data_IF_280964497526
#
_entry.id   IF_280964497526
#
_cell.length_a   1.000
_cell.length_b   1.000
_cell.length_c   1.000
_cell.angle_alpha   90.00
_cell.angle_beta   90.00
_cell.angle_gamma   90.00
#
_symmetry.space_group_name_H-M   'P 1'
#
loop_
_entity.id
_entity.type
_entity.pdbx_description
1 polymer ?
#
# COMPACT_ATOMS: atom_id res chain seq x y z
N UNK A 1 33.14 -19.49 -0.25
CA UNK A 1 31.76 -18.96 0.62
C UNK A 1 31.18 -18.40 -0.72
N UNK A 2 29.49 -18.84 -0.24
CA UNK A 2 28.69 -18.75 -1.21
C UNK A 2 27.70 -17.63 -0.82
N UNK A 3 26.69 -17.24 -1.76
CA UNK A 3 25.98 -15.87 -1.51
C UNK A 3 25.44 -16.05 0.01
N UNK A 4 25.18 -17.03 0.05
CA UNK A 4 24.58 -17.29 1.59
C UNK A 4 25.17 -17.25 2.95
N UNK A 5 26.61 -17.63 2.50
CA UNK A 5 27.69 -17.16 3.14
C UNK A 5 27.85 -15.67 3.95
N UNK A 6 27.94 -14.58 2.94
CA UNK A 6 28.02 -13.74 2.67
C UNK A 6 26.63 -12.95 3.04
N UNK A 7 25.29 -13.46 2.79
CA UNK A 7 24.13 -13.06 3.16
C UNK A 7 24.13 -12.96 4.93
N UNK A 8 24.33 -14.17 5.51
CA UNK A 8 24.25 -13.99 6.90
C UNK A 8 25.60 -13.62 8.09
N UNK A 9 26.87 -13.54 6.80
CA UNK A 9 27.50 -12.51 7.75
C UNK A 9 27.56 -10.97 7.70
N UNK A 10 26.46 -10.40 6.52
CA UNK A 10 26.20 -9.06 6.54
C UNK A 10 25.38 -9.05 7.65
N UNK A 11 24.16 -9.84 7.85
CA UNK A 11 23.01 -9.56 8.63
C UNK A 11 23.87 -10.07 9.83
N UNK A 12 24.34 -10.61 10.52
CA UNK A 12 25.26 -10.68 11.72
C UNK A 12 25.68 -9.48 11.88
N UNK A 13 26.39 -9.01 10.94
CA UNK A 13 27.17 -8.18 11.67
C UNK A 13 26.26 -6.37 11.46
N UNK A 14 25.43 -6.51 11.01
CA UNK A 14 24.33 -5.57 11.30
C UNK A 14 23.61 -5.30 12.52
N UNK A 15 23.08 -6.80 12.74
CA UNK A 15 22.59 -7.20 14.19
C UNK A 15 23.62 -7.02 15.50
N UNK A 16 24.80 -6.79 15.25
CA UNK A 16 26.13 -7.04 16.44
C UNK A 16 26.62 -6.02 16.61
N UNK A 17 26.29 -4.95 16.19
CA UNK A 17 26.26 -2.96 16.32
C UNK A 17 27.66 -2.51 15.31
N UNK A 18 28.03 -3.40 13.90
CA UNK A 18 29.22 -3.35 13.38
C UNK A 18 28.60 -3.04 12.12
N UNK A 19 27.73 -2.21 11.69
CA UNK A 19 26.99 -1.85 10.39
C UNK A 19 27.83 -1.41 9.70
N UNK A 20 29.17 -1.05 9.51
CA UNK A 20 30.12 -0.52 8.31
C UNK A 20 30.71 -1.82 7.97
N UNK A 21 30.99 -2.90 9.12
CA UNK A 21 31.74 -4.05 8.15
C UNK A 21 30.84 -4.80 7.71
N UNK A 22 29.43 -4.67 8.00
CA UNK A 22 27.88 -5.52 7.48
C UNK A 22 28.05 -4.87 5.93
N UNK A 23 28.30 -3.28 5.82
CA UNK A 23 28.02 -2.52 4.74
C UNK A 23 29.20 -3.20 3.49
N UNK A 24 30.12 -3.38 4.06
CA UNK A 24 31.79 -3.80 3.43
C UNK A 24 31.08 -5.07 2.95
N UNK A 25 30.88 -5.98 3.64
CA UNK A 25 30.45 -7.64 3.45
C UNK A 25 29.50 -7.51 2.32
N UNK A 26 28.33 -6.76 2.50
CA UNK A 26 27.26 -7.18 1.81
C UNK A 26 27.99 -6.64 0.09
N UNK A 27 28.63 -5.18 0.19
CA UNK A 27 29.07 -4.55 -0.93
C UNK A 27 29.84 -5.73 -1.64
N UNK A 28 30.59 -6.17 -1.37
CA UNK A 28 32.06 -7.02 -1.63
C UNK A 28 30.96 -8.54 -1.95
N UNK A 29 29.90 -9.19 -1.41
CA UNK A 29 29.18 -10.02 -1.81
C UNK A 29 28.39 -9.47 -3.42
N UNK A 30 27.72 -8.54 -2.83
CA UNK A 30 27.26 -7.90 -4.64
C UNK A 30 27.57 -7.98 -5.52
N UNK A 31 29.30 -7.31 -5.76
CA UNK A 31 30.26 -7.47 -6.55
C UNK A 31 30.59 -8.89 -7.05
N UNK A 32 30.54 -9.31 -5.91
CA UNK A 32 31.02 -10.88 -6.54
C UNK A 32 30.30 -11.67 -7.71
N UNK A 33 28.58 -11.24 -7.04
CA UNK A 33 27.21 -12.16 -7.31
C UNK A 33 26.76 -11.37 -7.94
N UNK A 34 27.20 -9.84 -8.60
CA UNK A 34 25.60 -9.58 -9.74
C UNK A 34 25.81 -9.96 -10.97
N UNK A 35 25.27 -9.77 -11.71
CA UNK A 35 24.41 -10.28 -13.64
C UNK A 35 24.99 -11.32 -13.77
N UNK A 36 26.30 -11.54 -14.31
CA UNK A 36 26.83 -12.45 -14.74
C UNK A 36 26.48 -13.63 -14.04
N UNK A 37 26.86 -13.69 -12.58
CA UNK A 37 26.04 -15.27 -12.23
C UNK A 37 25.00 -15.26 -11.68
N UNK A 38 23.82 -14.27 -12.14
CA UNK A 38 22.43 -14.31 -11.61
C UNK A 38 21.86 -15.07 -12.20
N UNK A 39 22.32 -15.20 -13.87
CA UNK A 39 21.42 -16.48 -14.71
C UNK A 39 21.66 -18.36 -14.18
N UNK A 40 22.92 -18.22 -13.50
CA UNK A 40 23.43 -19.60 -12.74
C UNK A 40 22.94 -19.78 -11.54
N UNK A 41 22.55 -19.04 -10.62
CA UNK A 41 22.01 -18.99 -9.53
C UNK A 41 20.94 -19.65 -9.37
N UNK A 42 21.05 -20.89 -8.09
CA UNK A 42 19.48 -21.63 -7.41
C UNK A 42 18.96 -20.34 -6.73
N UNK A 43 17.40 -20.80 -6.60
CA UNK A 43 16.49 -19.31 -6.55
C UNK A 43 16.90 -19.16 -4.65
N UNK A 44 17.19 -20.10 -4.03
CA UNK A 44 17.68 -19.82 -2.56
C UNK A 44 18.82 -18.69 -2.66
N UNK A 45 19.70 -18.80 -3.74
CA UNK A 45 20.87 -17.87 -3.91
C UNK A 45 20.56 -16.59 -4.49
N UNK A 46 19.45 -16.59 -5.25
CA UNK A 46 18.94 -15.39 -6.07
C UNK A 46 18.17 -14.49 -4.46
N UNK A 47 17.24 -15.19 -3.68
CA UNK A 47 16.65 -15.37 -2.21
C UNK A 47 17.59 -13.92 -1.45
N UNK A 48 18.85 -14.87 -1.32
CA UNK A 48 19.70 -14.37 -0.36
C UNK A 48 21.03 -12.80 -1.06
N UNK A 49 20.84 -13.07 -2.80
CA UNK A 49 21.12 -11.93 -2.78
C UNK A 49 20.35 -10.73 -3.04
N UNK A 50 19.04 -10.98 -3.08
CA UNK A 50 18.05 -9.87 -3.07
C UNK A 50 17.85 -9.39 -1.58
N UNK A 51 18.14 -10.47 -0.51
CA UNK A 51 17.90 -9.55 0.90
C UNK A 51 19.31 -8.74 1.41
N UNK A 52 20.79 -9.30 0.16
CA UNK A 52 21.54 -8.59 0.44
C UNK A 52 21.49 -7.16 -0.63
N UNK A 53 20.76 -7.06 -1.50
CA UNK A 53 20.42 -5.59 -2.23
C UNK A 53 19.57 -4.66 -0.98
N UNK A 54 18.75 -5.28 -0.09
CA UNK A 54 17.90 -5.12 0.71
C UNK A 54 18.67 -4.42 1.89
N UNK A 55 19.50 -5.24 2.87
CA UNK A 55 20.50 -4.23 3.27
C UNK A 55 21.49 -3.49 3.29
N UNK A 56 21.74 -3.42 1.51
CA UNK A 56 22.71 -2.54 1.32
C UNK A 56 21.19 -0.68 1.01
N UNK A 57 20.07 -0.97 1.15
CA UNK A 57 19.68 -0.05 0.48
C UNK A 57 19.22 0.60 -0.83
N UNK A 58 19.47 -0.72 -1.81
CA UNK A 58 19.55 -0.77 -3.32
C UNK A 58 18.21 -1.57 -3.50
N UNK A 59 16.86 -1.28 -2.81
CA UNK A 59 15.76 -1.43 -3.01
C UNK A 59 15.01 -1.98 -4.77
N UNK A 60 15.59 -1.30 -5.57
CA UNK A 60 15.30 -1.42 -6.94
C UNK A 60 15.61 -2.85 -7.39
N UNK A 61 17.15 -3.10 -6.79
CA UNK A 61 17.27 -4.59 -7.77
C UNK A 61 17.42 -5.61 -6.61
N UNK A 62 17.11 -4.93 -5.16
CA UNK A 62 16.40 -6.28 -4.35
C UNK A 62 15.26 -6.60 -4.85
N UNK A 63 14.05 -6.13 -5.43
CA UNK A 63 12.45 -5.98 -5.83
C UNK A 63 13.16 -7.09 -7.43
N UNK A 64 13.92 -6.45 -8.24
CA UNK A 64 13.97 -7.61 -9.56
C UNK A 64 13.96 -8.86 -9.14
N UNK A 65 15.14 -9.17 -7.80
CA UNK A 65 16.02 -10.05 -7.99
C UNK A 65 15.11 -11.19 -6.77
N UNK A 66 13.76 -10.51 -6.16
CA UNK A 66 13.13 -11.28 -5.30
C UNK A 66 11.86 -11.79 -6.13
N UNK A 67 11.38 -11.37 -7.60
CA UNK A 67 10.68 -12.15 -8.46
C UNK A 67 11.32 -13.03 -9.23
N UNK A 68 12.43 -12.68 -9.64
CA UNK A 68 13.23 -14.02 -9.77
C UNK A 68 13.71 -15.27 -9.30
N UNK A 69 13.70 -14.78 -7.85
CA UNK A 69 14.10 -16.18 -6.94
C UNK A 69 12.42 -16.90 -6.13
N UNK A 70 11.39 -16.37 -6.53
CA UNK A 70 9.88 -16.68 -6.91
C UNK A 70 9.82 -17.82 -7.84
N UNK A 71 9.95 -17.26 -9.19
CA UNK A 71 9.97 -18.02 -10.09
C UNK A 71 10.76 -19.01 -10.45
N UNK A 72 11.97 -18.85 -9.23
CA UNK A 72 12.93 -19.99 -9.47
C UNK A 72 12.41 -21.28 -8.56
N UNK A 73 11.90 -20.91 -7.61
CA UNK A 73 11.21 -21.35 -6.30
C UNK A 73 9.90 -22.53 -6.85
N UNK A 74 8.86 -21.67 -7.82
CA UNK A 74 7.71 -22.49 -8.64
C UNK A 74 8.42 -23.05 -9.37
N UNK A 75 9.74 -23.49 -9.90
CA UNK A 75 10.02 -24.69 -11.43
C UNK A 75 10.61 -25.44 -10.14
N UNK A 76 10.45 -25.56 -8.95
CA UNK A 76 11.13 -26.47 -8.25
C UNK A 76 9.98 -27.63 -7.18
N UNK A 77 10.46 -28.75 -7.49
CA UNK A 77 9.26 -30.02 -7.35
C UNK A 77 9.44 -29.70 -5.24
N UNK A 78 10.27 -29.00 -4.58
CA UNK A 78 9.95 -29.30 -3.49
C UNK A 78 11.28 -28.00 -2.88
N UNK A 79 10.40 -26.77 -2.93
CA UNK A 79 10.72 -25.74 -2.42
C UNK A 79 10.88 -25.50 -0.36
N UNK A 80 11.81 -24.65 -0.63
CA UNK A 80 12.52 -24.67 0.53
C UNK A 80 11.55 -23.85 1.27
N UNK A 81 10.35 -23.71 2.28
CA UNK A 81 9.43 -23.32 2.29
C UNK A 81 9.70 -21.56 3.42
N UNK A 82 10.43 -22.23 4.09
CA UNK A 82 11.03 -20.53 4.96
C UNK A 82 11.66 -19.88 3.86
N UNK A 83 12.45 -19.74 3.12
CA UNK A 83 12.81 -19.02 1.74
C UNK A 83 12.15 -18.56 0.88
N UNK A 84 11.03 -19.39 0.01
CA UNK A 84 10.39 -18.90 -0.64
C UNK A 84 9.20 -17.93 -0.24
N UNK A 85 8.66 -18.29 1.05
CA UNK A 85 7.70 -17.84 1.57
C UNK A 85 7.83 -16.36 2.16
N UNK A 86 9.55 -16.25 2.05
CA UNK A 86 10.05 -14.74 2.14
C UNK A 86 10.20 -14.02 0.94
N UNK A 87 10.61 -14.65 -0.27
CA UNK A 87 11.22 -14.35 -1.54
C UNK A 87 9.51 -13.64 -1.67
N UNK A 88 8.04 -14.68 -1.54
CA UNK A 88 7.23 -14.17 -2.20
C UNK A 88 6.78 -12.12 -1.52
N UNK A 89 7.49 -12.20 0.34
CA UNK A 89 6.70 -11.09 0.38
C UNK A 89 7.65 -9.99 -0.40
N UNK A 90 8.91 -10.39 -0.71
CA UNK A 90 9.68 -9.60 -1.26
C UNK A 90 9.15 -8.86 -2.21
N UNK A 91 9.12 -9.80 -3.45
CA UNK A 91 8.26 -9.69 -4.14
C UNK A 91 7.11 -9.31 -4.28
N UNK A 92 6.22 -9.43 -3.60
CA UNK A 92 5.12 -8.62 -3.20
C UNK A 92 5.18 -6.92 -3.09
N UNK A 93 5.98 -6.35 -2.66
CA UNK A 93 6.56 -5.22 -2.20
C UNK A 93 6.96 -4.82 -3.27
N UNK A 94 8.11 -5.57 -4.47
CA UNK A 94 7.83 -4.85 -5.81
C UNK A 94 6.86 -4.49 -6.66
N UNK A 95 5.90 -5.55 -6.05
CA UNK A 95 4.24 -5.83 -7.15
C UNK A 95 3.54 -4.39 -6.74
N UNK A 96 3.44 -4.07 -5.16
CA UNK A 96 3.28 -3.01 -4.54
C UNK A 96 3.76 -1.52 -5.05
N UNK A 97 4.69 -1.53 -5.13
CA UNK A 97 5.46 -0.68 -5.55
C UNK A 97 5.44 0.09 -7.46
N UNK A 98 5.15 -1.14 -8.01
CA UNK A 98 4.94 -0.67 -9.73
C UNK A 98 3.77 -1.09 -9.74
N UNK A 99 2.64 -1.07 -8.85
CA UNK A 99 0.93 -0.69 -8.64
C UNK A 99 0.30 -2.09 -9.44
N UNK A 100 1.10 -3.24 -9.33
CA UNK A 100 0.15 -4.21 -9.32
C UNK A 100 0.03 -5.07 -7.93
N UNK A 101 -0.94 -4.52 -7.57
CA UNK A 101 -2.09 -4.56 -6.24
C UNK A 101 -2.47 -6.18 -6.08
N UNK A 102 -2.63 -6.84 -7.27
CA UNK A 102 -3.41 -7.95 -7.83
C UNK A 102 -2.28 -8.87 -7.32
N UNK A 103 -0.89 -8.89 -7.72
CA UNK A 103 0.15 -9.63 -7.86
C UNK A 103 0.73 -9.57 -6.58
N UNK A 104 0.40 -8.51 -6.04
CA UNK A 104 1.22 -8.15 -4.39
C UNK A 104 0.26 -8.63 -3.45
N UNK A 105 -1.12 -8.45 -3.63
CA UNK A 105 -2.07 -9.71 -2.55
C UNK A 105 -1.60 -10.89 -2.82
N UNK A 106 -1.91 -11.31 -4.19
CA UNK A 106 -1.71 -13.09 -4.38
C UNK A 106 -0.89 -13.50 -3.41
N UNK A 107 0.71 -12.99 -4.36
CA UNK A 107 2.20 -13.36 -2.54
C UNK A 107 1.61 -13.47 -2.08
N UNK A 108 1.10 -12.28 -0.97
CA UNK A 108 0.72 -11.90 0.55
C UNK A 108 -0.04 -13.44 0.84
N UNK A 109 -0.95 -13.59 -0.06
CA UNK A 109 -2.10 -14.70 0.45
C UNK A 109 -1.12 -16.13 0.27
N UNK A 110 -0.41 -16.23 -0.85
CA UNK A 110 0.43 -17.42 -0.64
C UNK A 110 1.51 -17.52 0.17
N UNK A 111 2.17 -16.52 0.58
CA UNK A 111 3.12 -16.95 1.80
C UNK A 111 2.50 -16.95 3.17
N UNK A 112 1.34 -16.76 3.09
CA UNK A 112 0.33 -16.91 4.30
C UNK A 112 -0.10 -18.17 4.34
N UNK A 113 -0.61 -18.71 3.32
CA UNK A 113 -0.74 -19.97 3.25
C UNK A 113 0.09 -21.17 3.38
N UNK A 114 1.27 -20.49 2.96
CA UNK A 114 2.25 -21.52 3.10
C UNK A 114 3.11 -20.96 5.10
N UNK A 115 3.17 -19.93 5.75
CA UNK A 115 3.20 -19.72 6.98
C UNK A 115 2.29 -18.53 7.39
N UNK A 116 1.02 -18.89 7.95
CA UNK A 116 0.50 -18.02 8.72
C UNK A 116 1.25 -17.09 9.72
N UNK A 117 2.30 -17.16 10.08
CA UNK A 117 2.92 -16.41 10.75
C UNK A 117 4.25 -15.34 10.14
N UNK A 118 4.39 -15.47 8.85
CA UNK A 118 4.81 -14.76 7.64
C UNK A 118 5.18 -13.46 8.50
N UNK A 119 5.87 -12.98 9.00
CA UNK A 119 6.16 -10.94 9.00
C UNK A 119 5.98 -10.54 7.65
N UNK A 120 4.54 -9.64 7.49
CA UNK A 120 4.30 -8.85 6.08
C UNK A 120 4.17 -7.71 6.83
N UNK A 121 5.15 -6.68 5.50
CA UNK A 121 4.80 -5.30 5.75
C UNK A 121 3.88 -4.58 5.84
N UNK A 122 3.09 -4.05 7.31
CA UNK A 122 1.94 -3.46 6.92
C UNK A 122 1.41 -2.56 5.89
N UNK A 123 2.67 -1.80 5.63
CA UNK A 123 2.37 -0.82 4.39
C UNK A 123 1.86 -1.55 3.47
N UNK A 124 3.04 -2.24 2.67
CA UNK A 124 2.70 -3.08 1.74
C UNK A 124 1.49 -4.05 1.85
N UNK A 125 0.81 -4.47 2.58
CA UNK A 125 -0.32 -5.15 2.89
C UNK A 125 -1.04 -4.19 2.88
N UNK A 126 -1.34 -2.86 3.85
CA UNK A 126 -2.27 -2.22 3.31
C UNK A 126 -2.87 -1.73 1.93
N UNK A 127 -1.73 -1.44 1.30
CA UNK A 127 -1.51 -0.95 -0.25
C UNK A 127 -2.16 -2.17 -1.03
N UNK A 128 -1.83 -3.40 -1.24
CA UNK A 128 -2.15 -4.31 -2.03
C UNK A 128 -3.44 -4.42 -1.55
N UNK A 129 -4.47 -4.70 -0.17
CA UNK A 129 -5.67 -5.29 0.13
C UNK A 129 -6.49 -4.01 -0.15
N UNK A 130 -5.76 -2.52 -0.62
CA UNK A 130 -6.56 -1.31 -0.81
C UNK A 130 -6.95 -1.29 -2.44
N UNK A 131 -5.81 -1.55 -2.84
CA UNK A 131 -5.88 -1.83 -4.67
C UNK A 131 -6.22 -2.92 -5.11
N UNK A 132 -6.71 -3.89 -4.33
CA UNK A 132 -7.69 -4.64 -4.76
C UNK A 132 -9.50 -4.93 -4.20
N UNK A 133 -9.47 -3.60 -3.75
CA UNK A 133 -10.75 -3.66 -3.26
C UNK A 133 -11.21 -4.49 -1.54
N UNK A 134 -10.34 -5.09 -1.26
CA UNK A 134 -10.16 -6.17 0.09
C UNK A 134 -10.15 -4.66 1.28
N UNK A 135 -10.71 -3.51 1.52
CA UNK A 135 -11.16 -2.85 2.16
C UNK A 135 -10.69 -2.98 3.69
N UNK A 136 -11.35 -3.61 4.32
CA UNK A 136 -11.64 -4.36 5.57
C UNK A 136 -10.57 -4.77 6.08
N UNK A 137 -9.84 -5.56 5.05
CA UNK A 137 -8.03 -6.20 5.13
C UNK A 137 -7.23 -5.16 5.46
N UNK A 138 -7.10 -4.43 4.11
CA UNK A 138 -6.33 -2.97 4.46
C UNK A 138 -6.73 -2.30 5.71
N UNK A 139 -7.79 -1.95 6.19
CA UNK A 139 -7.77 -1.24 7.34
C UNK A 139 -7.67 -2.10 8.46
N UNK A 140 -7.63 -3.20 8.54
CA UNK A 140 -6.43 -3.86 9.61
C UNK A 140 -5.08 -4.30 9.26
N UNK A 141 -4.50 -4.02 8.35
CA UNK A 141 -3.03 -3.45 8.19
C UNK A 141 -2.42 -2.28 8.57
N UNK A 142 -3.34 -1.82 8.33
CA UNK A 142 -2.81 -0.16 8.76
C UNK A 142 -2.60 -0.21 10.16
N UNK A 143 -3.80 -0.36 11.06
CA UNK A 143 -3.68 -0.40 12.38
C UNK A 143 -2.98 -1.20 12.97
N UNK A 144 -1.95 -2.12 12.54
CA UNK A 144 -0.79 -2.63 13.26
C UNK A 144 0.54 -1.90 12.53
N UNK A 145 0.55 -0.67 11.81
CA UNK A 145 1.87 -0.09 12.29
C UNK A 145 2.01 0.74 13.62
N UNK A 146 2.90 0.51 14.00
CA UNK A 146 2.96 1.39 15.41
C UNK A 146 4.04 1.66 15.51
N UNK A 147 5.37 2.28 14.42
CA UNK A 147 6.53 2.88 14.66
C UNK A 147 6.85 3.64 13.77
N UNK A 148 7.41 4.36 13.15
CA UNK A 148 7.47 5.55 14.09
C UNK A 148 6.26 6.43 14.15
N UNK A 149 5.96 7.18 15.51
CA UNK A 149 4.85 8.20 15.43
C UNK A 149 3.92 8.85 14.14
N UNK A 150 4.88 9.60 13.18
CA UNK A 150 4.57 9.80 12.02
C UNK A 150 4.08 9.14 11.11
N UNK A 151 4.39 7.80 10.84
CA UNK A 151 3.43 6.46 10.45
C UNK A 151 2.54 6.05 10.77
N UNK A 152 3.09 5.74 11.94
CA UNK A 152 1.45 5.95 12.96
C UNK A 152 -0.12 6.29 12.83
N UNK A 153 0.46 8.08 12.82
CA UNK A 153 -0.70 9.07 11.77
C UNK A 153 -0.93 9.04 10.92
N UNK A 154 -0.53 8.54 9.83
CA UNK A 154 -0.41 8.27 8.72
C UNK A 154 -1.18 7.32 8.23
N UNK A 155 -1.12 6.34 9.29
CA UNK A 155 -1.63 4.39 9.16
C UNK A 155 -3.42 4.77 9.28
N UNK A 156 -3.55 5.76 10.88
CA UNK A 156 -4.67 5.71 10.75
C UNK A 156 -5.65 6.48 9.87
N UNK A 157 -4.52 7.51 9.22
CA UNK A 157 -5.64 7.96 7.97
C UNK A 157 -5.88 7.29 6.73
N UNK A 158 -4.95 5.91 6.24
CA UNK A 158 -5.21 5.13 5.57
C UNK A 158 -6.24 4.46 6.15
N UNK A 159 -6.28 4.16 7.02
CA UNK A 159 -7.41 3.30 7.90
C UNK A 159 -8.94 3.54 7.69
N UNK A 160 -8.98 4.94 7.68
CA UNK A 160 -10.27 5.59 7.52
C UNK A 160 -10.34 5.80 6.28
N UNK A 161 -9.61 5.95 5.20
CA UNK A 161 -9.74 5.85 3.86
C UNK A 161 -10.45 4.41 3.41
N UNK A 162 -9.42 3.35 3.83
CA UNK A 162 -9.79 2.10 3.50
C UNK A 162 -11.51 1.88 3.93
N UNK A 163 -11.73 1.98 5.24
CA UNK A 163 -13.01 1.99 5.95
C UNK A 163 -14.01 2.41 5.05
N UNK A 164 -14.28 3.77 4.66
CA UNK A 164 -14.70 4.82 4.19
C UNK A 164 -15.14 4.08 2.66
N UNK A 165 -14.16 4.26 1.97
CA UNK A 165 -13.68 3.11 0.89
C UNK A 165 -14.81 1.89 0.72
N UNK A 166 -14.63 1.27 1.93
CA UNK A 166 -15.48 0.22 1.47
C UNK A 166 -17.21 0.11 2.41
N UNK A 167 -17.40 1.08 1.87
CA UNK A 167 -18.94 1.59 2.27
C UNK A 167 -20.13 1.78 0.81
N UNK A 168 -18.54 1.43 -0.13
CA UNK A 168 -19.22 2.06 -1.78
C UNK A 168 -18.70 0.26 -2.06
N UNK A 169 -19.85 -0.12 -3.07
CA UNK A 169 -19.86 -1.22 -3.72
C UNK A 169 -18.57 -1.24 -4.80
N UNK A 170 -18.24 -0.06 -5.19
CA UNK A 170 -17.27 0.31 -6.05
C UNK A 170 -16.94 2.06 -6.35
N UNK A 171 -15.70 2.29 -6.42
CA UNK A 171 -14.75 3.93 -6.51
C UNK A 171 -14.90 3.98 -8.07
N UNK A 172 -15.16 5.33 -8.60
CA UNK A 172 -14.85 5.62 -9.51
C UNK A 172 -13.36 5.29 -9.99
N UNK A 173 -13.42 5.40 -11.31
CA UNK A 173 -11.91 5.23 -11.97
C UNK A 173 -11.53 6.47 -13.03
N UNK A 174 -12.38 7.38 -13.12
CA UNK A 174 -12.46 9.17 -13.42
C UNK A 174 -12.86 10.18 -12.38
N UNK A 175 -11.92 11.07 -12.79
CA UNK A 175 -11.81 11.90 -11.71
C UNK A 175 -13.15 12.75 -11.98
N UNK A 176 -13.62 14.44 -11.42
CA UNK A 176 -14.16 14.92 -11.59
C UNK A 176 -14.30 15.42 -13.24
N UNK A 177 -13.52 15.51 -13.57
CA UNK A 177 -13.53 16.17 -15.64
C UNK A 177 -14.21 14.69 -16.28
N UNK A 178 -13.92 13.76 -15.77
CA UNK A 178 -14.09 12.56 -16.84
C UNK A 178 -13.10 11.99 -17.08
N UNK A 179 -11.86 12.43 -16.93
CA UNK A 179 -10.52 11.74 -17.61
C UNK A 179 -10.20 10.71 -16.21
N UNK A 180 -9.83 9.78 -16.96
CA UNK A 180 -8.86 8.61 -15.91
C UNK A 180 -8.05 9.20 -14.64
N UNK A 181 -8.12 8.42 -13.88
CA UNK A 181 -7.49 9.09 -12.48
C UNK A 181 -5.81 8.60 -12.24
N UNK A 182 -5.20 7.80 -13.03
CA UNK A 182 -4.24 7.95 -13.53
C UNK A 182 -3.33 9.12 -14.68
N UNK A 183 -4.22 9.53 -15.94
CA UNK A 183 -4.23 10.78 -16.78
C UNK A 183 -3.83 12.43 -15.11
N UNK A 184 -4.40 12.18 -14.29
CA UNK A 184 -4.28 13.18 -13.45
C UNK A 184 -2.93 13.84 -13.09
N UNK A 185 -2.26 14.69 -13.04
CA UNK A 185 -1.02 15.35 -12.60
C UNK A 185 -1.04 15.12 -10.69
N UNK A 186 0.10 15.13 -10.02
CA UNK A 186 -0.41 15.17 -8.42
C UNK A 186 -0.76 16.57 -8.22
N UNK A 187 -0.39 17.53 -8.67
CA UNK A 187 -1.30 19.26 -8.25
C UNK A 187 -2.45 18.87 -8.56
N UNK A 188 -2.94 18.50 -10.42
CA UNK A 188 -4.45 17.98 -10.08
C UNK A 188 -5.42 17.41 -9.58
N UNK A 189 -4.74 16.09 -8.91
CA UNK A 189 -5.55 15.60 -7.73
C UNK A 189 -5.73 16.43 -6.61
N UNK A 190 -4.16 17.39 -5.90
CA UNK A 190 -4.32 17.66 -5.18
C UNK A 190 -5.45 18.63 -5.01
N UNK A 191 -5.55 20.07 -6.10
CA UNK A 191 -5.99 20.45 -6.80
C UNK A 191 -8.08 20.23 -6.52
N UNK A 192 -8.14 19.44 -7.26
CA UNK A 192 -9.57 18.29 -7.17
C UNK A 192 -10.05 18.14 -5.29
N UNK A 193 -9.03 17.73 -5.22
CA UNK A 193 -9.47 17.35 -3.80
C UNK A 193 -9.83 18.17 -2.88
N UNK A 194 -9.26 19.46 -2.75
CA UNK A 194 -9.26 20.73 -2.21
C UNK A 194 -10.59 21.04 -2.69
N UNK A 195 -11.26 21.04 -3.84
CA UNK A 195 -12.19 21.54 -4.15
C UNK A 195 -13.32 20.54 -3.71
N UNK A 196 -13.14 19.25 -3.69
CA UNK A 196 -14.38 18.96 -3.11
C UNK A 196 -14.73 18.86 -1.31
N UNK A 197 -13.50 19.16 -0.86
CA UNK A 197 -13.72 19.31 0.79
C UNK A 197 -14.53 20.60 1.02
N UNK A 198 -14.74 21.93 0.98
CA UNK A 198 -15.73 22.64 1.12
C UNK A 198 -17.31 21.78 0.97
N UNK A 199 -17.52 21.09 -0.49
CA UNK A 199 -18.95 20.96 -0.79
C UNK A 199 -18.93 19.42 0.30
N UNK A 200 -18.11 18.70 0.70
CA UNK A 200 -18.35 17.53 1.32
C UNK A 200 -18.93 18.29 2.77
N UNK A 201 -18.41 19.33 3.13
CA UNK A 201 -18.36 20.01 4.50
C UNK A 201 -20.02 20.43 4.31
N UNK A 202 -20.26 21.46 3.16
CA UNK A 202 -22.08 21.67 2.98
C UNK A 202 -22.61 20.37 2.90
N UNK A 203 -22.79 19.16 1.97
CA UNK A 203 -23.71 18.16 2.48
C UNK A 203 -23.52 18.06 3.81
N UNK A 204 -22.49 17.97 4.96
CA UNK A 204 -22.17 17.27 6.34
C UNK A 204 -23.21 18.10 7.22
N UNK A 205 -23.51 19.38 6.67
CA UNK A 205 -24.12 20.47 7.46
C UNK A 205 -25.82 19.91 7.19
N UNK A 206 -26.01 19.80 5.69
CA UNK A 206 -26.67 19.68 5.10
C UNK A 206 -27.73 18.24 5.69
N UNK A 207 -26.75 17.23 5.92
CA UNK A 207 -26.97 15.91 6.36
C UNK A 207 -26.23 15.30 7.30
N UNK A 208 -26.54 15.98 8.67
CA UNK A 208 -25.69 15.58 9.86
C UNK A 208 -25.80 14.04 9.86
N UNK A 209 -24.61 13.32 10.79
CA UNK A 209 -24.71 12.00 11.22
C UNK A 209 -26.12 12.08 11.92
N UNK A 210 -26.86 10.69 11.62
CA UNK A 210 -28.19 10.44 12.28
C UNK A 210 -29.33 11.56 11.67
N UNK A 211 -29.23 12.06 10.56
CA UNK A 211 -30.48 13.16 10.10
C UNK A 211 -31.81 12.21 9.81
N UNK A 212 -31.44 11.09 9.07
CA UNK A 212 -32.63 10.09 8.96
C UNK A 212 -33.57 9.71 10.23
N UNK A 213 -33.07 9.76 11.26
CA UNK A 213 -33.94 9.69 12.26
C UNK A 213 -34.47 10.53 13.10
N UNK A 214 -34.31 12.02 12.35
CA UNK A 214 -34.60 13.41 13.01
C UNK A 214 -35.08 13.84 12.24
N UNK A 215 -36.55 13.82 12.81
CA UNK A 215 -37.89 14.32 11.86
C UNK A 215 -37.42 16.17 11.40
N UNK A 216 -36.70 16.68 12.30
CA UNK A 216 -36.76 18.15 12.23
C UNK A 216 -35.44 18.60 11.42
N UNK A 217 -34.44 17.30 10.83
CA UNK A 217 -33.15 17.47 9.92
C UNK A 217 -33.61 18.75 8.59
N UNK A 218 -33.48 19.36 8.13
CA UNK A 218 -33.37 19.81 6.51
C UNK A 218 -33.85 19.36 5.68
N UNK A 219 -33.29 17.71 5.48
CA UNK A 219 -34.04 16.57 4.38
C UNK A 219 -35.11 16.46 4.65
N UNK A 220 -35.81 16.82 5.75
CA UNK A 220 -37.64 16.11 5.60
C UNK A 220 -37.98 17.15 5.28
N UNK A 221 -37.89 18.27 4.81
CA UNK A 221 -38.31 19.48 4.39
C UNK A 221 -38.34 20.00 3.00
N UNK A 222 -37.31 18.78 2.31
CA UNK A 222 -37.18 19.13 0.65
C UNK A 222 -38.41 18.03 -0.06
N UNK A 223 -38.80 18.43 -1.27
CA UNK A 223 -39.25 17.09 -1.57
C UNK A 223 -38.75 16.09 -1.93
N UNK A 224 -38.95 14.69 -1.96
CA UNK A 224 -38.48 13.32 -2.49
C UNK A 224 -37.55 13.61 -3.10
N UNK A 225 -38.03 14.08 -4.63
CA UNK A 225 -37.29 14.17 -5.48
C UNK A 225 -36.02 15.04 -5.44
N UNK A 226 -36.02 16.29 -4.65
CA UNK A 226 -35.08 17.01 -4.56
C UNK A 226 -34.18 16.48 -3.38
N UNK A 227 -34.57 15.75 -2.19
CA UNK A 227 -33.72 14.94 -1.85
C UNK A 227 -32.68 14.06 -2.45
N UNK A 228 -33.35 13.09 -2.93
CA UNK A 228 -32.92 12.30 -3.83
C UNK A 228 -31.75 12.52 -4.70
N UNK A 229 -32.02 13.69 -5.46
CA UNK A 229 -30.93 14.11 -6.42
C UNK A 229 -30.03 15.29 -5.39
N UNK A 230 -30.38 15.54 -4.39
CA UNK A 230 -29.09 15.88 -3.11
C UNK A 230 -28.02 15.02 -2.88
N UNK A 231 -28.71 13.62 -2.33
CA UNK A 231 -28.27 12.33 -1.96
C UNK A 231 -27.14 11.69 -3.38
N UNK A 232 -28.05 11.90 -4.17
CA UNK A 232 -27.05 11.25 -5.54
C UNK A 232 -25.53 12.55 -5.57
N UNK A 233 -26.18 13.87 -5.42
CA UNK A 233 -24.57 14.83 -5.58
C UNK A 233 -23.38 14.57 -4.82
N UNK A 234 -24.51 14.20 -3.38
CA UNK A 234 -23.44 13.70 -2.27
C UNK A 234 -23.24 12.38 -2.25
N UNK A 235 -22.92 11.83 -2.64
CA UNK A 235 -22.69 10.31 -2.84
C UNK A 235 -21.66 10.07 -3.60
N UNK A 236 -21.78 10.93 -4.96
CA UNK A 236 -20.61 11.51 -6.49
C UNK A 236 -19.87 11.97 -5.61
N UNK A 237 -19.99 13.21 -5.30
CA UNK A 237 -18.74 14.43 -4.93
C UNK A 237 -17.63 13.09 -3.89
N UNK A 238 -18.36 12.58 -2.57
CA UNK A 238 -17.77 11.85 -1.95
C UNK A 238 -16.88 10.14 -2.34
N UNK A 239 -17.35 9.76 -3.19
CA UNK A 239 -16.84 8.76 -4.17
C UNK A 239 -15.73 9.36 -4.90
N UNK A 240 -16.14 10.31 -5.63
CA UNK A 240 -15.08 11.43 -6.21
C UNK A 240 -13.80 11.48 -5.39
N UNK A 241 -13.83 11.97 -3.80
CA UNK A 241 -13.14 12.40 -2.92
C UNK A 241 -12.45 11.24 -2.71
N UNK A 242 -12.87 10.12 -2.11
CA UNK A 242 -12.62 8.71 -1.98
C UNK A 242 -11.05 8.37 -2.81
N UNK A 243 -11.46 8.49 -4.45
CA UNK A 243 -11.01 7.97 -5.44
C UNK A 243 -9.46 8.90 -5.96
N UNK A 244 -9.47 9.71 -5.28
CA UNK A 244 -8.83 10.95 -5.78
C UNK A 244 -7.52 10.75 -4.54
N UNK A 245 -8.16 10.37 -2.93
CA UNK A 245 -7.23 10.11 -2.11
C UNK A 245 -6.36 8.89 -2.18
N UNK A 246 -7.19 8.15 -2.73
CA UNK A 246 -6.76 6.67 -3.32
C UNK A 246 -5.46 6.44 -4.21
N UNK A 247 -5.99 7.40 -5.40
CA UNK A 247 -4.97 7.57 -6.44
C UNK A 247 -3.46 8.70 -5.78
N UNK A 248 -4.27 9.36 -5.17
CA UNK A 248 -2.73 10.33 -4.16
C UNK A 248 -1.96 9.27 -3.69
N UNK A 249 -2.23 8.28 -2.81
CA UNK A 249 -2.16 7.23 -1.75
C UNK A 249 -1.32 6.31 -2.91
N UNK A 250 -1.20 5.53 -3.92
CA UNK A 250 -1.20 4.78 -5.09
C UNK A 250 0.63 5.61 -5.79
N UNK A 251 0.65 6.81 -5.29
CA UNK A 251 1.46 7.54 -6.27
C UNK A 251 2.39 7.58 -5.01
N UNK A 252 2.16 6.91 -4.24
CA UNK A 252 3.48 7.30 -2.98
C UNK A 252 3.17 8.27 -2.08
N UNK A 253 2.38 8.86 -2.53
CA UNK A 253 2.58 10.65 -1.45
C UNK A 253 1.95 10.22 0.21
N UNK A 254 2.28 10.51 1.14
CA UNK A 254 1.56 10.73 2.52
C UNK A 254 0.38 11.39 2.26
N UNK A 255 -0.96 11.34 2.96
CA UNK A 255 -2.30 11.30 2.73
C UNK A 255 -1.64 12.87 4.07
N UNK A 256 -1.06 12.73 5.62
CA UNK A 256 -0.43 13.50 6.31
C UNK A 256 -1.26 14.96 6.08
N UNK A 257 -0.10 15.20 5.22
CA UNK A 257 0.08 16.72 4.88
C UNK A 257 -1.40 17.18 3.94
N UNK A 258 -1.83 16.82 2.83
CA UNK A 258 -3.02 16.92 2.50
C UNK A 258 -4.29 16.96 3.57
N UNK A 259 -4.24 15.93 4.19
CA UNK A 259 -5.18 15.96 5.20
C UNK A 259 -5.40 16.86 6.38
N UNK A 260 -4.24 17.46 6.95
CA UNK A 260 -3.75 18.20 7.75
C UNK A 260 -4.52 20.01 7.17
N UNK A 261 -3.36 20.28 5.96
CA UNK A 261 -3.34 21.42 5.54
C UNK A 261 -4.81 21.72 5.51
N UNK A 262 -5.36 20.99 4.50
CA UNK A 262 -7.07 20.97 3.79
C UNK A 262 -8.16 20.71 5.19
N UNK A 263 -7.49 20.36 6.19
CA UNK A 263 -8.16 19.90 7.27
C UNK A 263 -9.40 18.85 7.36
N UNK A 264 -9.48 18.00 6.63
CA UNK A 264 -10.34 16.98 5.86
C UNK A 264 -10.29 15.37 6.59
N UNK A 265 -9.43 15.22 7.73
CA UNK A 265 -9.29 14.62 8.76
C UNK A 265 -10.81 13.90 9.19
N UNK A 266 -11.16 15.05 9.13
CA UNK A 266 -12.85 14.60 9.65
C UNK A 266 -13.98 14.37 8.87
N UNK A 267 -13.53 13.98 7.29
CA UNK A 267 -14.29 13.95 6.57
C UNK A 267 -14.34 12.46 6.12
N UNK A 268 -13.44 11.84 6.83
CA UNK A 268 -12.80 10.39 6.79
C UNK A 268 -13.28 9.50 8.00
N UNK A 269 -13.84 10.38 9.17
CA UNK A 269 -14.50 9.92 10.22
C UNK A 269 -16.09 9.62 9.80
#
# INVERSE_FOLDING_TARGET
AGVADFHYLAALQYGSGTPADGAQTGLNAIRRYSEAQEAEMSAPDRYHLGSLYGLMRREDLGMKIFRRAVEGFEAMDSPPRAFYTRALIGAARADAADRDFASAAARIDRAREMNPEVPVDPMVEGMAMLGTGRFAEAEKAWYRVLEPVELVQESQIRARLSKRCGEYKTLPEDGPTGRKLEEYTDQEIETAIRELVPQMREFRKTFPPGWRNRKDSPPHRLKESERETLLRGMRKTEREFLALNREYLFRGHPLSPLAHHDAYVDLLR
#
